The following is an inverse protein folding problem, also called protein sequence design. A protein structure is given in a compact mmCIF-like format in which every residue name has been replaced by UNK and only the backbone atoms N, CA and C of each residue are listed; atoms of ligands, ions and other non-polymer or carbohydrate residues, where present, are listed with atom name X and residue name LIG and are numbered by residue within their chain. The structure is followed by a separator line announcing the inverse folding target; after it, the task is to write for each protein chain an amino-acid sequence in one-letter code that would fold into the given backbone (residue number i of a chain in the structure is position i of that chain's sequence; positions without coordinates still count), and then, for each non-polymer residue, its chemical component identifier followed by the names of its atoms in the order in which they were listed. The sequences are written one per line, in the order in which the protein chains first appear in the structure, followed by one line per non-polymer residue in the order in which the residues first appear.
data_IF_515343802459
#
_entry.id   IF_515343802459
#
_cell.length_a   1.000
_cell.length_b   1.000
_cell.length_c   1.000
_cell.angle_alpha   90.00
_cell.angle_beta   90.00
_cell.angle_gamma   90.00
#
_symmetry.space_group_name_H-M   'P 1'
#
loop_
_entity.id
_entity.type
_entity.pdbx_description
1 polymer ?
#
# COMPACT_ATOMS: atom_id res chain seq x y z
N UNK A 1 22.80 11.05 -15.29
CA UNK A 1 21.88 10.55 -14.10
C UNK A 1 20.97 11.03 -13.26
N UNK A 2 20.48 12.55 -14.05
CA UNK A 2 19.53 13.56 -13.48
C UNK A 2 17.98 13.17 -13.86
N UNK A 3 17.95 12.63 -14.95
CA UNK A 3 16.17 12.00 -15.03
C UNK A 3 15.53 11.45 -14.30
N UNK A 4 16.16 10.20 -14.03
CA UNK A 4 15.46 9.15 -12.88
C UNK A 4 15.25 10.10 -11.38
N UNK A 5 16.13 10.55 -11.06
CA UNK A 5 15.58 11.30 -9.81
C UNK A 5 14.67 12.29 -9.40
N UNK A 6 14.31 12.97 -10.95
CA UNK A 6 13.53 13.79 -11.31
C UNK A 6 12.12 13.36 -11.17
N UNK A 7 11.84 12.06 -11.98
CA UNK A 7 10.92 11.37 -12.31
C UNK A 7 10.76 11.04 -11.04
N UNK A 8 11.24 9.92 -9.95
CA UNK A 8 11.02 9.35 -8.65
C UNK A 8 10.59 10.51 -7.73
N UNK A 9 10.74 11.97 -7.96
CA UNK A 9 10.50 12.67 -6.85
C UNK A 9 9.09 12.89 -7.29
N UNK A 10 8.68 13.15 -8.52
CA UNK A 10 7.29 13.56 -9.20
C UNK A 10 6.16 12.41 -8.76
N UNK A 11 6.77 10.86 -8.64
CA UNK A 11 5.98 10.06 -8.52
C UNK A 11 5.65 9.45 -6.84
N UNK A 12 6.43 10.01 -6.11
CA UNK A 12 6.40 10.42 -4.54
C UNK A 12 5.20 11.39 -4.68
N UNK A 13 5.68 12.94 -4.89
CA UNK A 13 5.03 13.87 -4.61
C UNK A 13 2.97 13.26 -5.22
N UNK A 14 3.34 12.96 -6.40
CA UNK A 14 1.65 12.74 -6.88
C UNK A 14 0.89 11.56 -5.93
N UNK A 15 1.64 10.59 -5.19
CA UNK A 15 1.44 9.38 -4.27
C UNK A 15 0.90 10.07 -3.11
N UNK A 16 2.23 11.00 -2.49
CA UNK A 16 1.68 11.48 -1.53
C UNK A 16 -0.04 12.80 -1.66
N UNK A 17 0.10 13.28 -2.78
CA UNK A 17 -1.35 14.15 -3.23
C UNK A 17 -2.10 13.41 -2.89
N UNK A 18 -2.49 11.88 -3.33
CA UNK A 18 -3.48 11.31 -3.80
C UNK A 18 -3.82 10.76 -1.68
N UNK A 19 -2.90 10.32 -1.75
CA UNK A 19 -2.87 10.19 -0.27
C UNK A 19 -3.68 10.91 0.98
N UNK A 20 -3.57 12.32 0.25
CA UNK A 20 -4.16 13.08 1.07
C UNK A 20 -5.96 13.22 1.45
N UNK A 21 -6.05 12.91 0.19
CA UNK A 21 -7.58 12.70 0.01
C UNK A 21 -8.28 11.61 0.14
N UNK A 22 -7.61 10.16 0.23
CA UNK A 22 -7.87 9.04 -0.46
C UNK A 22 -8.95 8.61 0.80
N UNK A 23 -9.95 8.12 0.34
CA UNK A 23 -10.92 6.99 1.13
C UNK A 23 -10.73 5.84 0.55
N UNK A 24 -10.66 4.64 1.14
CA UNK A 24 -10.35 3.73 1.09
C UNK A 24 -11.30 2.28 2.34
N UNK A 25 -11.57 1.90 1.02
CA UNK A 25 -12.14 0.63 2.09
C UNK A 25 -11.24 -0.89 2.36
N UNK A 26 -10.75 -0.48 4.11
CA UNK A 26 -9.35 -1.86 4.01
C UNK A 26 -10.22 -2.74 4.49
N UNK A 27 -9.29 -4.05 4.05
CA UNK A 27 -9.76 -5.36 4.75
C UNK A 27 -8.63 -6.34 5.11
N UNK A 28 -9.12 -6.68 6.25
CA UNK A 28 -7.70 -7.30 7.25
C UNK A 28 -7.54 -8.83 5.91
N UNK A 29 -6.40 -9.02 5.64
CA UNK A 29 -6.16 -10.60 4.98
C UNK A 29 -5.66 -11.48 5.64
N UNK A 30 -4.30 -10.70 6.42
CA UNK A 30 -4.27 -11.74 7.23
C UNK A 30 -3.00 -11.09 8.62
N UNK A 31 -3.19 -11.22 9.95
CA UNK A 31 -2.83 -10.90 11.09
C UNK A 31 -2.53 -9.30 10.65
N UNK A 32 -1.31 -8.65 10.90
CA UNK A 32 -1.32 -7.12 10.64
C UNK A 32 -1.89 -6.96 8.61
N UNK A 33 -1.78 -7.78 7.80
CA UNK A 33 -1.85 -7.31 6.68
C UNK A 33 -3.35 -7.06 6.55
N UNK A 34 -3.56 -5.66 5.41
CA UNK A 34 -4.84 -5.11 4.72
C UNK A 34 -4.21 -5.23 4.09
N UNK A 35 -5.20 -5.10 2.52
CA UNK A 35 -5.49 -4.65 1.77
C UNK A 35 -6.86 -3.43 1.36
N UNK A 36 -6.54 -2.60 0.53
CA UNK A 36 -7.58 -1.92 -0.10
C UNK A 36 -8.88 -2.97 -0.63
N UNK A 37 -10.01 -2.26 -0.70
CA UNK A 37 -11.17 -3.32 -1.47
C UNK A 37 -10.88 -4.12 -2.86
N UNK A 38 -10.17 -3.11 -3.82
CA UNK A 38 -9.07 -3.28 -4.64
C UNK A 38 -7.27 -3.29 -4.14
N UNK A 39 -7.68 -5.17 -4.12
CA UNK A 39 -6.34 -5.77 -3.21
C UNK A 39 -4.82 -5.12 -4.07
N UNK A 40 -5.20 -4.59 -5.58
CA UNK A 40 -4.09 -4.29 -6.63
C UNK A 40 -3.73 -3.13 -6.35
N UNK A 41 -4.53 -1.61 -5.07
CA UNK A 41 -3.88 -0.50 -5.11
C UNK A 41 -3.14 -0.10 -3.74
N UNK A 42 -3.78 -0.65 -2.74
CA UNK A 42 -3.57 -0.40 -1.56
C UNK A 42 -3.24 -1.41 -0.77
N UNK A 43 -2.05 -1.13 -0.02
CA UNK A 43 -1.97 -3.01 0.81
C UNK A 43 -0.93 -1.90 2.40
N UNK A 44 -1.74 -2.22 3.60
CA UNK A 44 -1.35 -1.95 4.90
C UNK A 44 -0.63 -2.93 5.57
N UNK A 45 0.78 -3.15 5.97
CA UNK A 45 1.24 -3.78 6.83
C UNK A 45 1.05 -2.83 8.24
N UNK A 46 0.46 -2.94 9.23
CA UNK A 46 0.50 -2.94 10.66
C UNK A 46 2.27 -3.36 11.30
N UNK A 47 2.42 -2.10 11.95
CA UNK A 47 3.68 -2.63 12.82
C UNK A 47 4.23 -1.58 13.50
N UNK A 48 5.00 -1.75 14.29
CA UNK A 48 6.22 -0.73 15.31
C UNK A 48 6.51 0.62 14.24
N UNK A 49 7.33 0.47 13.13
CA UNK A 49 7.23 0.48 11.72
C UNK A 49 6.44 -0.52 10.71
N UNK A 50 5.35 0.28 10.55
CA UNK A 50 4.46 -0.08 9.70
C UNK A 50 4.90 0.13 8.32
N UNK A 51 4.32 -0.10 6.85
CA UNK A 51 4.50 -0.32 5.54
C UNK A 51 3.32 0.19 4.47
N UNK A 52 2.93 1.43 4.14
CA UNK A 52 1.72 1.54 3.15
C UNK A 52 2.19 1.45 1.42
N UNK A 53 1.97 0.67 0.97
CA UNK A 53 1.89 0.23 -0.43
C UNK A 53 0.80 0.94 -1.14
N UNK A 54 0.67 2.22 -1.86
CA UNK A 54 -0.21 2.57 -2.66
C UNK A 54 0.43 3.23 -3.99
N UNK A 55 -0.80 2.16 -4.75
CA UNK A 55 -0.82 2.94 -6.07
C UNK A 55 -1.60 4.06 -6.58
N UNK A 56 -1.34 4.84 -7.68
CA UNK A 56 -2.50 5.30 -8.00
C UNK A 56 -3.54 5.10 -8.76
N UNK A 57 -4.40 6.15 -8.92
CA UNK A 57 -6.08 5.23 -10.16
C UNK A 57 -6.35 5.55 -11.10
N UNK A 58 -5.26 6.57 -11.44
CA UNK A 58 -5.52 7.29 -12.98
C UNK A 58 -4.16 6.74 -13.79
N UNK A 59 -4.48 6.19 -14.74
CA UNK A 59 -3.70 5.57 -15.91
C UNK A 59 -2.74 6.66 -16.58
N UNK A 60 -1.87 7.26 -15.92
CA UNK A 60 -0.83 8.16 -16.60
C UNK A 60 0.39 8.00 -16.04
N UNK A 61 1.10 6.97 -16.28
CA UNK A 61 2.26 6.08 -16.49
C UNK A 61 2.91 6.39 -14.73
N UNK A 62 2.81 6.07 -13.58
CA UNK A 62 3.31 6.46 -12.17
C UNK A 62 2.66 5.37 -11.59
N UNK A 63 4.00 4.42 -10.87
CA UNK A 63 4.35 3.20 -10.59
C UNK A 63 3.79 3.88 -8.67
N UNK A 64 3.79 2.17 -7.73
CA UNK A 64 3.68 2.36 -6.57
C UNK A 64 4.68 3.04 -5.89
N UNK A 65 4.74 3.39 -4.34
CA UNK A 65 5.05 4.17 -3.53
C UNK A 65 5.29 2.58 -2.15
N UNK A 66 6.37 2.58 -1.74
CA UNK A 66 6.52 2.20 -0.66
C UNK A 66 6.76 3.24 0.49
N UNK A 67 5.80 3.43 1.64
CA UNK A 67 5.76 4.30 2.27
C UNK A 67 6.30 3.83 3.72
N UNK A 68 7.48 4.17 4.70
CA UNK A 68 7.34 3.74 6.19
C UNK A 68 6.23 4.54 6.47
N UNK A 69 5.08 3.90 7.45
CA UNK A 69 4.63 4.31 8.36
C UNK A 69 4.25 4.53 9.89
N UNK A 70 3.63 5.25 10.55
CA UNK A 70 3.58 5.31 11.69
C UNK A 70 1.96 4.82 11.82
N UNK A 71 0.98 3.63 12.37
CA UNK A 71 -0.26 3.59 12.39
C UNK A 71 -0.86 4.00 13.98
N UNK A 72 -1.69 5.14 13.68
CA UNK A 72 -2.06 5.84 14.88
C UNK A 72 -3.39 5.76 15.64
N UNK A 73 -3.49 5.07 14.51
CA UNK A 73 -5.52 3.73 15.46
C UNK A 73 -5.71 3.02 14.63
N UNK A 74 -6.05 1.78 15.69
CA UNK A 74 -6.13 0.29 15.37
C UNK A 74 -7.06 0.14 14.35
N UNK A 75 -7.14 -0.08 13.16
CA UNK A 75 -8.03 -0.51 12.10
C UNK A 75 -9.18 -1.28 11.91
N UNK A 76 -9.95 -1.53 12.25
CA UNK A 76 -11.01 -3.19 12.39
C UNK A 76 -10.97 -4.12 11.01
N UNK A 77 -11.47 -5.23 11.13
CA UNK A 77 -11.00 -6.08 10.46
C UNK A 77 -11.62 -5.13 8.79
N UNK A 78 -12.66 -4.42 8.76
CA UNK A 78 -13.08 -4.30 7.63
C UNK A 78 -13.72 -2.74 7.82
N UNK A 79 -13.13 -1.73 7.52
CA UNK A 79 -13.57 -0.13 7.66
C UNK A 79 -13.60 0.64 6.38
N UNK A 80 -14.49 1.64 5.88
CA UNK A 80 -14.09 2.64 5.01
C UNK A 80 -13.60 3.41 5.91
N UNK A 81 -11.87 4.06 5.47
CA UNK A 81 -11.12 4.96 6.45
C UNK A 81 -10.46 6.07 5.09
N UNK A 82 -10.18 7.26 5.87
CA UNK A 82 -9.12 8.25 5.21
C UNK A 82 -7.99 7.62 5.95
N UNK A 83 -7.16 7.61 4.66
CA UNK A 83 -6.05 6.99 5.32
C UNK A 83 -4.93 7.53 5.92
N UNK A 84 -4.71 9.19 5.55
CA UNK A 84 -4.08 10.27 6.81
C UNK A 84 -4.75 10.47 7.93
N UNK A 85 -5.71 10.06 8.33
CA UNK A 85 -6.77 9.71 9.65
C UNK A 85 -6.37 8.51 10.76
N UNK A 86 -5.62 7.60 9.83
CA UNK A 86 -5.08 6.59 10.96
C UNK A 86 -3.70 5.74 10.72
N UNK A 87 -2.96 6.53 9.79
CA UNK A 87 -1.46 6.54 9.57
C UNK A 87 -0.83 7.97 9.64
N UNK A 88 0.44 7.96 9.87
CA UNK A 88 1.73 8.96 9.80
C UNK A 88 2.72 8.46 8.83
N UNK A 89 3.25 9.60 7.33
CA UNK A 89 3.98 8.80 6.61
C UNK A 89 5.02 8.79 7.02
N UNK A 90 6.08 8.96 7.60
CA UNK A 90 7.71 8.77 8.28
C UNK A 90 8.67 8.54 7.13
N UNK A 91 8.12 8.14 6.06
CA UNK A 91 9.42 8.04 5.17
C UNK A 91 9.06 7.15 3.64
N UNK A 92 9.51 7.29 2.69
CA UNK A 92 9.49 6.50 1.68
C UNK A 92 11.12 5.51 1.71
N UNK A 93 10.49 3.89 1.59
CA UNK A 93 11.29 2.31 1.89
C UNK A 93 11.39 2.72 0.37
N UNK A 94 10.71 2.90 -0.76
CA UNK A 94 10.93 2.10 -2.09
C UNK A 94 9.75 2.78 -3.34
N UNK A 95 10.59 2.58 -4.22
CA UNK A 95 9.08 3.03 -5.45
C UNK A 95 9.69 1.88 -6.98
N UNK A 96 8.05 1.56 -7.43
CA UNK A 96 8.12 0.36 -8.55
C UNK A 96 7.62 1.45 -9.29
N UNK A 97 7.94 0.90 -10.71
CA UNK A 97 6.86 1.53 -11.84
C UNK A 97 5.45 0.78 -12.18
N UNK A 98 5.74 -0.61 -11.33
CA UNK A 98 4.75 -1.20 -11.49
C UNK A 98 3.20 -0.58 -10.98
N UNK A 99 2.10 -0.63 -11.76
CA UNK A 99 0.74 -0.16 -11.33
C UNK A 99 0.20 -0.69 -10.39
N UNK A 100 0.48 -2.09 -10.10
CA UNK A 100 0.23 -2.83 -9.03
C UNK A 100 0.72 -3.43 -7.73
N UNK A 101 0.09 -3.05 -6.78
CA UNK A 101 1.12 -3.02 -5.57
C UNK A 101 1.62 -4.27 -5.39
N UNK A 102 1.12 -5.58 -5.37
CA UNK A 102 1.41 -7.06 -5.58
C UNK A 102 2.73 -7.21 -5.89
N UNK A 103 3.12 -6.26 -7.59
CA UNK A 103 4.10 -6.38 -8.19
C UNK A 103 5.17 -5.51 -7.36
N UNK A 104 4.92 -4.40 -7.07
CA UNK A 104 5.56 -3.37 -6.71
C UNK A 104 6.25 -3.74 -5.32
N UNK A 105 5.56 -4.59 -4.24
CA UNK A 105 6.02 -5.12 -3.24
C UNK A 105 6.72 -6.12 -3.32
N UNK A 106 6.97 -6.83 -4.30
CA UNK A 106 7.97 -8.07 -4.90
C UNK A 106 9.18 -7.30 -5.50
N UNK A 107 8.98 -6.31 -6.33
CA UNK A 107 9.76 -5.51 -6.80
C UNK A 107 10.79 -4.64 -5.91
N UNK A 108 9.94 -4.26 -4.79
CA UNK A 108 10.75 -3.07 -3.75
C UNK A 108 11.67 -4.30 -2.53
N UNK A 109 10.66 -5.28 -2.38
CA UNK A 109 10.94 -6.34 -1.10
C UNK A 109 12.89 -6.57 -2.13
N UNK A 110 12.79 -7.36 -3.39
CA UNK A 110 14.12 -7.55 -3.80
C UNK A 110 15.47 -6.23 -3.89
N UNK A 111 15.12 -4.98 -3.78
CA UNK A 111 15.62 -3.98 -4.13
C UNK A 111 16.17 -3.48 -2.57
N UNK A 112 15.08 -4.06 -1.52
CA UNK A 112 15.20 -3.36 -0.27
C UNK A 112 16.02 -4.39 0.37
N UNK A 113 15.62 -5.67 0.61
CA UNK A 113 15.99 -6.98 1.82
C UNK A 113 14.99 -6.70 2.42
N UNK A 114 13.52 -5.77 1.94
CA UNK A 114 12.88 -6.27 2.91
C UNK A 114 11.83 -7.45 2.86
N UNK A 115 11.99 -8.58 3.94
CA UNK A 115 11.42 -9.80 4.19
C UNK A 115 9.65 -9.60 4.30
N UNK A 116 9.57 -8.57 4.95
CA UNK A 116 7.96 -8.26 5.43
C UNK A 116 6.62 -8.06 4.09
N UNK A 117 7.97 -7.52 3.43
CA UNK A 117 6.92 -7.41 1.89
C UNK A 117 6.89 -8.98 1.08
N UNK A 118 8.07 -9.41 1.20
CA UNK A 118 7.69 -10.72 0.82
C UNK A 118 6.61 -11.70 1.36
N UNK A 119 6.72 -11.74 2.82
CA UNK A 119 5.52 -12.99 3.65
C UNK A 119 4.45 -12.12 2.91
N UNK A 120 3.91 -10.18 3.52
CA UNK A 120 2.72 -9.61 2.89
C UNK A 120 2.74 -10.11 1.09
N UNK A 121 2.99 -10.55 0.50
CA UNK A 121 2.83 -10.70 -0.50
C UNK A 121 2.33 -11.99 -0.84
N UNK A 122 3.00 -13.28 -0.03
CA UNK A 122 2.50 -14.39 -0.37
C UNK A 122 0.91 -14.55 0.44
N UNK A 123 0.73 -14.31 1.67
CA UNK A 123 -0.48 -13.80 2.24
C UNK A 123 -1.46 -13.24 1.17
N UNK A 124 -0.94 -12.52 0.86
CA UNK A 124 -2.36 -11.63 -0.29
C UNK A 124 -2.45 -12.60 -1.31
N UNK A 125 -1.58 -13.23 -2.06
CA UNK A 125 -1.53 -14.33 -3.02
C UNK A 125 -2.58 -15.36 -2.40
N UNK A 126 -2.59 -16.31 -1.39
CA UNK A 126 -2.95 -17.33 -0.95
C UNK A 126 -4.67 -16.87 -0.52
N UNK A 127 -4.28 -15.49 0.01
CA UNK A 127 -6.10 -15.03 0.16
C UNK A 127 -6.80 -15.10 -1.23
N UNK A 128 -6.17 -14.23 -2.38
CA UNK A 128 -6.79 -14.07 -2.97
C UNK A 128 -7.27 -15.48 -4.24
N UNK A 129 -6.68 -16.28 -4.05
CA UNK A 129 -6.46 -18.11 -4.42
C UNK A 129 -8.05 -18.46 -3.82
N UNK A 130 -8.27 -18.05 -2.14
CA UNK A 130 -9.18 -18.37 -1.20
C UNK A 130 -10.52 -18.04 -1.05
N UNK A 131 -10.25 -16.64 -2.05
CA UNK A 131 -11.70 -15.46 -1.98
C UNK A 131 -11.23 -14.92 -0.82
N UNK A 132 -11.69 -13.22 -1.31
CA UNK A 132 -11.34 -12.19 -0.53
C UNK A 132 -12.87 -11.66 0.36
N UNK A 133 -12.83 -12.16 1.89
CA UNK A 133 -14.17 -11.83 2.16
C UNK A 133 -14.50 -10.38 1.83
N UNK A 134 -15.38 -9.94 1.39
CA UNK A 134 -16.38 -8.93 1.05
C UNK A 134 -16.69 -8.24 2.75
N UNK A 135 -16.07 -7.05 2.49
CA UNK A 135 -16.69 -6.06 3.72
C UNK A 135 -18.31 -6.25 3.38
N UNK A 136 -19.02 -6.68 3.97
CA UNK A 136 -20.66 -6.22 3.72
C UNK A 136 -21.07 -5.37 3.56
N UNK A 137 -22.08 -4.77 3.00
CA UNK A 137 -22.44 -3.23 2.86
C UNK A 137 -22.27 -2.06 4.19
N UNK A 138 -21.34 -1.86 3.97
CA UNK A 138 -21.20 -0.89 4.56
C UNK A 138 -21.45 0.35 4.01
N UNK A 139 -23.01 0.67 4.49
CA UNK A 139 -23.69 1.33 4.48
C UNK A 139 -22.93 2.60 5.44
#
# INVERSE_FOLDING_TARGET
MGANKVMDNNVVKRNLEDLENQVVVMIRIDGQIMASRNIFQDVLIEGKSGILIHCMKHCIKAGCVAFEVEVISRIPECKKIKLNDVIRVKGVLGISRFPISIYAMREIAKNTGNELLNVATKKLIQKMNMGINNCGELS
#
